data_IF_834908878216
#
_entry.id   IF_834908878216
#
_cell.length_a   1.000
_cell.length_b   1.000
_cell.length_c   1.000
_cell.angle_alpha   90.00
_cell.angle_beta   90.00
_cell.angle_gamma   90.00
#
_symmetry.space_group_name_H-M   'P 1'
#
loop_
_entity.id
_entity.type
_entity.pdbx_description
1 polymer ?
#
# COMPACT_ATOMS: atom_id res chain seq x y z
N UNK A 1 13.54 -8.70 -27.49
CA UNK A 1 11.48 -8.65 -28.59
C UNK A 1 12.43 -7.57 -29.44
N UNK A 2 12.62 -7.20 -30.53
CA UNK A 2 12.41 -5.82 -31.35
C UNK A 2 11.58 -5.03 -31.43
N UNK A 3 11.34 -3.93 -31.54
CA UNK A 3 10.52 -2.62 -31.20
C UNK A 3 9.86 -2.68 -32.84
N UNK A 4 8.53 -2.22 -32.93
CA UNK A 4 7.79 -2.10 -34.05
C UNK A 4 6.79 -1.54 -33.86
N UNK A 5 5.99 -0.67 -35.02
CA UNK A 5 4.93 -0.46 -35.03
C UNK A 5 4.04 -0.66 -34.20
N UNK A 6 3.92 -2.19 -34.06
CA UNK A 6 2.85 -2.67 -33.30
C UNK A 6 2.96 -2.82 -32.21
N UNK A 7 3.86 -2.37 -30.92
CA UNK A 7 4.97 -2.44 -29.66
C UNK A 7 4.08 -1.37 -29.23
N UNK A 8 3.11 -2.22 -28.00
CA UNK A 8 2.44 -1.37 -26.86
C UNK A 8 3.51 -0.77 -26.09
N UNK A 9 2.72 0.41 -25.71
CA UNK A 9 3.63 1.31 -23.99
C UNK A 9 2.75 1.42 -23.23
N UNK A 10 3.79 1.28 -22.12
CA UNK A 10 2.91 1.11 -20.59
C UNK A 10 4.20 2.29 -19.76
N UNK A 11 4.35 2.87 -18.79
CA UNK A 11 4.88 3.55 -18.12
C UNK A 11 4.66 3.79 -16.94
N UNK A 12 6.25 4.61 -16.37
CA UNK A 12 5.49 4.95 -14.95
C UNK A 12 5.32 6.98 -15.38
N UNK A 13 4.72 7.26 -14.31
CA UNK A 13 4.47 8.73 -14.24
C UNK A 13 4.74 9.33 -13.04
N UNK A 14 5.71 10.52 -12.52
CA UNK A 14 5.79 10.78 -11.24
C UNK A 14 7.13 11.79 -11.56
N UNK A 15 7.75 12.24 -10.65
CA UNK A 15 8.80 13.07 -10.27
C UNK A 15 9.61 12.88 -8.81
N UNK A 16 10.83 12.43 -8.88
CA UNK A 16 11.87 12.47 -9.55
C UNK A 16 11.62 10.61 -10.24
N UNK A 17 11.70 10.03 -11.60
CA UNK A 17 11.79 8.85 -11.65
C UNK A 17 12.91 8.68 -12.21
N UNK A 18 14.23 8.77 -12.23
CA UNK A 18 15.33 8.20 -13.01
C UNK A 18 16.02 6.93 -12.11
N UNK A 19 15.57 7.09 -11.11
CA UNK A 19 16.10 6.19 -9.98
C UNK A 19 15.00 4.79 -9.85
N UNK A 20 13.85 4.90 -10.46
CA UNK A 20 13.10 3.49 -10.54
C UNK A 20 13.75 2.67 -11.23
N UNK A 21 13.08 1.26 -10.69
CA UNK A 21 14.20 -0.26 -11.06
C UNK A 21 12.45 -0.73 -11.53
N UNK A 22 11.45 0.28 -11.83
CA UNK A 22 9.89 -0.14 -12.73
C UNK A 22 10.29 -0.69 -14.16
N UNK A 23 10.95 -0.07 -14.94
CA UNK A 23 11.53 -0.08 -15.78
C UNK A 23 12.11 -1.83 -16.69
N UNK A 24 13.34 -2.04 -15.84
CA UNK A 24 13.84 -2.73 -15.50
C UNK A 24 12.89 -3.86 -15.40
N UNK A 25 12.42 -4.10 -14.37
CA UNK A 25 11.45 -5.12 -13.94
C UNK A 25 10.51 -5.42 -15.20
N UNK A 26 9.75 -4.10 -15.48
CA UNK A 26 8.37 -4.97 -16.38
C UNK A 26 9.00 -4.98 -17.76
N UNK A 27 10.23 -4.58 -18.14
CA UNK A 27 10.80 -5.29 -19.27
C UNK A 27 11.20 -6.65 -19.65
N UNK A 28 12.05 -6.80 -18.54
CA UNK A 28 12.65 -8.34 -18.11
C UNK A 28 11.12 -9.29 -18.21
N UNK A 29 9.90 -8.98 -17.57
CA UNK A 29 9.00 -10.00 -17.57
C UNK A 29 8.24 -9.85 -18.94
N UNK A 30 8.36 -8.32 -19.77
CA UNK A 30 7.53 -8.37 -21.21
C UNK A 30 8.63 -9.48 -21.93
N UNK A 31 10.22 -9.50 -21.72
CA UNK A 31 10.59 -10.19 -22.88
C UNK A 31 10.69 -11.67 -22.28
N UNK A 32 10.68 -11.79 -21.34
CA UNK A 32 10.13 -13.59 -20.83
C UNK A 32 9.27 -13.92 -21.23
N UNK A 33 7.91 -13.13 -21.21
CA UNK A 33 6.76 -13.70 -21.71
C UNK A 33 6.26 -13.62 -22.76
N UNK A 34 7.06 -13.09 -23.89
CA UNK A 34 7.28 -12.68 -25.36
C UNK A 34 6.14 -11.71 -25.15
N UNK A 35 5.99 -10.38 -24.61
CA UNK A 35 4.46 -9.88 -24.72
C UNK A 35 5.56 -8.55 -25.59
N UNK A 36 4.96 -7.93 -26.77
CA UNK A 36 5.28 -6.93 -27.39
C UNK A 36 4.90 -5.79 -26.88
N UNK A 37 5.84 -5.05 -25.83
CA UNK A 37 5.12 -4.14 -25.07
C UNK A 37 6.35 -3.85 -24.33
N UNK A 38 6.60 -2.26 -24.09
CA UNK A 38 8.05 -1.85 -23.73
C UNK A 38 7.49 -0.67 -22.51
N UNK A 39 7.96 -1.02 -21.60
CA UNK A 39 7.92 0.10 -20.25
C UNK A 39 9.04 1.34 -20.01
N UNK A 40 8.40 2.12 -19.88
CA UNK A 40 9.20 3.68 -20.11
C UNK A 40 8.86 4.52 -18.51
N UNK A 41 10.09 5.21 -18.31
CA UNK A 41 9.82 6.17 -16.99
C UNK A 41 9.33 7.08 -17.82
N UNK A 42 9.09 8.34 -17.14
CA UNK A 42 8.26 9.31 -17.58
C UNK A 42 8.47 10.61 -16.23
N UNK A 43 9.32 11.79 -16.45
CA UNK A 43 9.51 12.58 -15.59
C UNK A 43 7.95 13.60 -15.66
N UNK A 44 7.42 13.70 -15.07
CA UNK A 44 6.04 14.28 -14.75
C UNK A 44 5.90 14.63 -13.45
N UNK A 45 5.81 16.70 -13.51
CA UNK A 45 5.14 17.27 -12.28
C UNK A 45 4.00 17.26 -12.05
N UNK A 46 3.44 17.38 -10.62
CA UNK A 46 2.05 17.77 -10.28
C UNK A 46 0.85 18.35 -11.58
N UNK A 47 1.66 19.39 -11.75
CA UNK A 47 0.91 20.63 -12.96
C UNK A 47 0.85 20.08 -14.10
N UNK A 48 2.02 19.11 -14.41
CA UNK A 48 1.88 18.48 -16.12
C UNK A 48 1.00 16.99 -16.10
N UNK A 49 0.45 16.79 -14.83
CA UNK A 49 -0.45 15.61 -14.86
C UNK A 49 -1.23 15.23 -15.55
N UNK A 50 -2.52 16.44 -16.14
CA UNK A 50 -3.44 16.92 -17.17
C UNK A 50 -2.67 16.36 -18.77
N UNK A 51 -1.56 16.87 -19.12
CA UNK A 51 -1.09 16.95 -20.28
C UNK A 51 -0.82 15.01 -20.28
N UNK A 52 0.04 15.02 -19.37
CA UNK A 52 0.16 13.46 -19.40
C UNK A 52 -0.47 12.29 -19.66
N UNK A 53 -1.57 12.72 -18.99
CA UNK A 53 -2.83 11.95 -19.21
C UNK A 53 -3.73 11.89 -20.79
N UNK A 54 -3.15 12.88 -21.04
CA UNK A 54 -3.83 13.49 -22.77
C UNK A 54 -3.29 12.80 -23.68
N UNK A 55 -1.73 12.68 -22.97
CA UNK A 55 -0.74 11.96 -23.93
C UNK A 55 -0.90 10.47 -23.91
N UNK A 56 -0.80 10.04 -22.72
CA UNK A 56 -1.55 8.73 -22.65
C UNK A 56 -2.23 7.97 -23.44
N UNK A 57 -3.47 9.29 -23.27
CA UNK A 57 -4.85 8.53 -24.17
C UNK A 57 -4.22 8.93 -25.80
N UNK A 58 -3.72 9.66 -26.03
CA UNK A 58 -3.01 10.06 -27.52
C UNK A 58 -2.26 9.00 -27.84
N UNK A 59 -1.35 8.77 -26.76
CA UNK A 59 -0.33 7.12 -27.06
C UNK A 59 -1.28 5.82 -27.32
N UNK A 60 -2.36 6.09 -26.94
CA UNK A 60 -3.40 4.52 -26.97
C UNK A 60 -2.01 3.87 -25.69
N UNK A 61 -1.73 4.32 -24.68
CA UNK A 61 -0.75 3.81 -23.67
C UNK A 61 -1.26 2.50 -23.55
N UNK A 62 -1.48 1.33 -22.63
CA UNK A 62 -1.90 0.34 -21.99
C UNK A 62 -2.09 0.15 -20.76
N UNK A 63 -1.34 0.92 -20.26
CA UNK A 63 -1.05 1.03 -18.92
C UNK A 63 -0.33 2.01 -17.99
N UNK A 64 0.05 2.35 -17.17
CA UNK A 64 0.93 2.90 -16.16
C UNK A 64 1.19 2.83 -15.15
N UNK A 65 1.66 2.82 -14.23
CA UNK A 65 2.12 2.54 -12.79
C UNK A 65 2.06 4.31 -12.43
N UNK A 66 1.66 4.95 -11.66
CA UNK A 66 1.68 6.27 -10.81
C UNK A 66 2.56 6.96 -9.64
N UNK A 67 3.65 7.60 -9.90
CA UNK A 67 4.00 7.74 -8.27
C UNK A 67 3.89 8.94 -7.94
N UNK A 68 4.91 9.94 -6.85
CA UNK A 68 4.18 10.98 -6.41
C UNK A 68 4.78 12.00 -7.65
N UNK A 69 4.56 12.97 -7.64
CA UNK A 69 3.27 13.69 -7.01
C UNK A 69 1.96 13.42 -7.51
N UNK A 70 2.24 12.59 -8.20
CA UNK A 70 0.99 12.82 -9.30
C UNK A 70 -0.33 11.54 -8.63
N UNK A 71 0.09 10.74 -8.26
CA UNK A 71 -0.98 9.96 -7.46
C UNK A 71 -2.64 10.20 -6.93
N UNK A 72 -2.62 11.89 -6.64
CA UNK A 72 -3.78 12.25 -5.76
C UNK A 72 -4.37 13.28 -7.06
N UNK A 73 -3.59 13.91 -7.51
CA UNK A 73 -3.82 14.28 -9.28
C UNK A 73 -4.26 14.11 -10.13
N UNK A 74 -3.97 12.70 -10.27
CA UNK A 74 -4.50 11.52 -11.59
C UNK A 74 -5.87 11.21 -11.23
N UNK A 75 -6.16 11.68 -10.28
CA UNK A 75 -7.74 11.35 -10.18
C UNK A 75 -8.84 12.06 -11.23
N UNK A 76 -8.08 13.28 -10.97
CA UNK A 76 -9.44 14.15 -11.84
C UNK A 76 -9.68 14.01 -13.68
N UNK A 77 -8.86 12.70 -14.02
CA UNK A 77 -8.55 12.60 -15.45
C UNK A 77 -9.25 11.24 -15.62
N UNK A 78 -9.18 10.57 -14.82
CA UNK A 78 -9.58 9.52 -15.47
C UNK A 78 -10.84 9.36 -15.71
N UNK A 79 -11.40 8.13 -16.21
CA UNK A 79 -13.08 7.88 -16.51
C UNK A 79 -13.57 7.46 -15.36
N UNK A 80 -13.04 6.07 -14.54
CA UNK A 80 -13.37 5.13 -13.37
C UNK A 80 -12.32 5.13 -12.36
N UNK A 81 -12.95 5.11 -11.41
CA UNK A 81 -11.79 4.55 -10.20
C UNK A 81 -12.36 4.02 -9.44
N UNK A 82 -11.53 2.61 -8.87
CA UNK A 82 -11.72 1.21 -8.47
C UNK A 82 -12.00 1.65 -6.66
N UNK A 83 -13.22 1.57 -6.26
CA UNK A 83 -13.37 1.38 -4.74
C UNK A 83 -12.64 1.88 -3.97
N UNK A 84 -11.78 0.86 -3.55
CA UNK A 84 -10.28 1.16 -2.96
C UNK A 84 -9.51 2.41 -3.31
N UNK A 85 -9.36 2.86 -4.58
CA UNK A 85 -8.64 4.19 -4.98
C UNK A 85 -9.42 5.79 -4.83
N UNK A 86 -11.08 5.35 -4.96
CA UNK A 86 -11.94 6.24 -4.11
C UNK A 86 -11.44 6.71 -2.84
N UNK A 87 -11.87 5.45 -1.66
CA UNK A 87 -11.54 5.68 -0.53
C UNK A 87 -10.06 6.13 -0.27
N UNK A 88 -9.36 5.89 -0.48
CA UNK A 88 -7.70 6.29 -0.07
C UNK A 88 -7.65 7.97 -0.94
N UNK A 89 -8.20 7.94 -1.83
CA UNK A 89 -8.58 9.54 -2.63
C UNK A 89 -6.61 9.59 -3.52
N UNK A 90 -6.24 8.29 -3.81
CA UNK A 90 -5.08 8.26 -4.74
C UNK A 90 -4.92 7.09 -5.47
N UNK A 91 -4.26 7.11 -6.66
CA UNK A 91 -4.39 6.15 -7.82
C UNK A 91 -2.76 5.51 -7.93
N UNK A 92 -2.20 4.58 -7.75
CA UNK A 92 -0.92 4.07 -8.22
C UNK A 92 -0.78 3.37 -9.66
N UNK A 93 -2.03 2.90 -10.34
CA UNK A 93 -1.74 2.48 -11.44
C UNK A 93 -3.36 2.54 -12.38
N UNK A 94 -2.98 2.38 -13.70
CA UNK A 94 -3.79 2.85 -14.38
C UNK A 94 -3.66 1.40 -15.73
N UNK A 95 -5.36 1.43 -15.65
CA UNK A 95 -5.49 0.51 -16.82
C UNK A 95 -6.39 1.01 -17.72
N UNK A 96 -5.57 1.28 -19.66
CA UNK A 96 -6.89 1.23 -20.06
C UNK A 96 -7.64 0.33 -20.91
N UNK A 97 -9.00 0.24 -20.98
CA UNK A 97 -9.57 -0.78 -21.67
C UNK A 97 -10.11 0.06 -22.36
N UNK A 98 -9.52 -0.49 -23.36
CA UNK A 98 -10.08 0.16 -25.04
C UNK A 98 -10.47 1.65 -25.13
N UNK A 99 -9.60 2.95 -24.45
CA UNK A 99 -10.08 4.10 -24.25
C UNK A 99 -10.42 4.23 -22.96
N UNK A 100 -11.07 3.62 -22.28
CA UNK A 100 -11.51 3.53 -20.75
C UNK A 100 -10.44 3.70 -19.71
N UNK A 101 -10.52 4.73 -19.11
CA UNK A 101 -9.18 5.02 -17.97
C UNK A 101 -9.42 4.34 -16.95
N UNK A 102 -9.01 3.17 -16.21
CA UNK A 102 -9.65 3.17 -14.97
C UNK A 102 -8.15 3.11 -13.82
N UNK A 103 -8.59 3.92 -12.98
CA UNK A 103 -7.48 3.81 -12.43
C UNK A 103 -7.65 3.15 -10.37
N UNK A 104 -6.67 2.75 -10.13
CA UNK A 104 -6.76 1.51 -9.08
C UNK A 104 -5.34 1.79 -7.77
N UNK A 105 -5.46 1.58 -6.70
CA UNK A 105 -4.45 1.73 -5.66
C UNK A 105 -4.07 -0.12 -5.38
N UNK A 106 -3.28 -0.13 -5.61
CA UNK A 106 -3.04 -1.70 -5.67
C UNK A 106 -1.92 -2.43 -4.39
N UNK A 107 -1.51 -0.50 -3.50
CA UNK A 107 -1.10 -1.02 -2.18
C UNK A 107 -1.76 -1.99 -0.87
N UNK A 108 -2.88 -1.52 -1.18
CA UNK A 108 -3.61 -2.41 0.21
C UNK A 108 -3.87 -3.97 -0.24
N UNK A 109 -4.54 -3.90 -2.27
CA UNK A 109 -4.40 -5.03 -2.56
C UNK A 109 -3.38 -6.45 -2.08
N UNK A 110 -2.32 -5.63 -2.39
CA UNK A 110 -0.76 -6.13 -2.40
C UNK A 110 -0.73 -6.74 -0.89
N UNK A 111 -1.15 -6.16 0.09
CA UNK A 111 -0.97 -6.38 1.23
C UNK A 111 -1.87 -7.48 1.83
N UNK A 112 -3.20 -7.64 0.88
CA UNK A 112 -4.10 -8.52 1.66
C UNK A 112 -3.78 -9.78 0.94
N UNK A 113 -3.57 -10.05 -0.39
CA UNK A 113 -3.23 -10.87 -0.97
C UNK A 113 -2.08 -11.64 -0.73
N UNK A 114 -1.38 -11.03 -0.09
CA UNK A 114 0.41 -11.28 0.62
C UNK A 114 -0.38 -12.30 1.75
N UNK A 115 -1.28 -12.12 3.00
CA UNK A 115 -2.04 -12.62 4.23
C UNK A 115 -2.80 -13.61 3.76
N UNK A 116 -3.57 -13.37 2.75
CA UNK A 116 -4.26 -14.48 1.93
C UNK A 116 -3.30 -16.08 1.41
N UNK A 117 -1.82 -15.75 1.13
CA UNK A 117 -0.52 -16.98 0.47
C UNK A 117 0.10 -17.15 1.95
N UNK A 118 -0.35 -16.75 2.92
CA UNK A 118 0.21 -17.43 4.00
C UNK A 118 -0.27 -17.53 4.81
N UNK A 119 -2.01 -17.68 4.71
CA UNK A 119 -3.48 -18.57 5.62
C UNK A 119 -3.35 -17.54 6.19
N UNK A 120 -3.68 -16.24 6.18
CA UNK A 120 -4.50 -15.00 7.04
C UNK A 120 -5.33 -14.38 6.08
N UNK A 121 -6.86 -14.88 6.72
CA UNK A 121 -7.58 -14.09 6.55
C UNK A 121 -8.05 -12.45 7.07
N UNK A 122 -8.85 -11.58 6.59
CA UNK A 122 -8.45 -10.17 7.39
C UNK A 122 -10.36 -10.34 7.58
N UNK A 123 -10.84 -10.98 7.04
CA UNK A 123 -12.59 -10.72 7.16
C UNK A 123 -12.87 -11.25 8.99
N UNK A 124 -13.66 -10.66 9.05
CA UNK A 124 -14.16 -10.39 10.83
C UNK A 124 -12.84 -10.18 12.16
N UNK A 125 -11.64 -9.79 11.46
CA UNK A 125 -10.17 -9.89 12.35
C UNK A 125 -10.54 -8.50 12.95
N UNK A 126 -9.51 -8.10 13.54
CA UNK A 126 -9.63 -6.90 14.26
C UNK A 126 -7.91 -6.85 13.80
N UNK A 127 -7.01 -5.65 13.45
CA UNK A 127 -5.83 -5.31 13.17
C UNK A 127 -5.72 -4.10 13.76
N UNK A 128 -4.50 -4.14 14.73
CA UNK A 128 -3.58 -2.76 15.14
C UNK A 128 -2.84 -2.72 13.97
N UNK A 129 -2.80 -1.47 13.58
CA UNK A 129 -1.69 -0.92 12.44
C UNK A 129 -1.14 0.19 12.92
N UNK A 130 0.26 -0.06 12.56
CA UNK A 130 1.41 1.12 13.35
C UNK A 130 1.25 1.82 12.22
N UNK A 131 1.22 3.96 11.73
CA UNK A 131 1.03 4.35 11.27
C UNK A 131 -0.07 4.62 10.57
N UNK A 132 -0.16 5.87 10.03
CA UNK A 132 -1.30 6.32 9.36
C UNK A 132 -0.65 7.03 7.77
N UNK A 133 0.22 6.63 7.19
CA UNK A 133 0.62 7.51 5.89
C UNK A 133 0.19 6.55 4.82
N UNK A 134 0.46 6.62 3.55
CA UNK A 134 -0.02 6.81 2.44
C UNK A 134 -0.75 4.91 2.17
N UNK A 135 0.23 3.77 2.54
CA UNK A 135 0.52 2.79 2.67
C UNK A 135 -0.84 2.26 3.53
N UNK A 136 -0.37 2.77 4.81
CA UNK A 136 -1.77 2.67 6.06
C UNK A 136 -3.01 2.75 5.65
N UNK A 137 -2.94 3.78 4.76
CA UNK A 137 -4.07 4.60 4.41
C UNK A 137 -4.89 3.40 3.29
N UNK A 138 -3.86 2.48 2.43
CA UNK A 138 -4.56 1.81 1.17
C UNK A 138 -4.80 0.40 1.74
N UNK A 139 -3.84 0.20 3.19
CA UNK A 139 -4.28 -0.94 4.13
C UNK A 139 -5.60 -0.96 4.79
N UNK A 140 -5.97 0.06 5.28
CA UNK A 140 -7.12 0.58 6.01
C UNK A 140 -8.51 0.28 5.05
N UNK A 141 -8.10 0.71 4.17
CA UNK A 141 -9.31 1.20 3.03
C UNK A 141 -9.44 -0.77 2.30
N UNK A 142 -8.52 -1.22 1.93
CA UNK A 142 -9.04 -2.66 1.17
C UNK A 142 -8.92 -3.76 2.74
N UNK A 143 -8.44 -3.68 3.94
CA UNK A 143 -9.04 -4.27 4.75
C UNK A 143 -10.35 -4.10 5.21
N UNK A 144 -11.19 -3.05 5.40
CA UNK A 144 -12.70 -2.61 5.71
C UNK A 144 -13.40 -3.47 4.16
N UNK A 145 -13.07 -3.21 3.38
CA UNK A 145 -13.70 -3.94 1.68
C UNK A 145 -14.08 -5.01 1.89
N UNK A 146 -12.49 -6.03 2.44
CA UNK A 146 -12.78 -6.82 2.69
C UNK A 146 -12.97 -7.91 3.91
N UNK A 147 -13.59 -6.99 4.83
CA UNK A 147 -14.76 -7.03 5.99
C UNK A 147 -13.85 -6.99 7.35
N UNK A 148 -12.97 -6.64 7.56
CA UNK A 148 -12.08 -6.30 8.16
C UNK A 148 -13.21 -5.88 9.84
N UNK A 149 -12.77 -6.51 10.88
CA UNK A 149 -14.25 -6.21 11.87
C UNK A 149 -14.05 -4.49 12.69
N UNK A 150 -12.55 -4.48 12.85
CA UNK A 150 -12.49 -3.37 13.46
C UNK A 150 -10.45 -3.03 13.49
N UNK A 151 -10.31 -2.05 13.14
CA UNK A 151 -9.11 -1.21 12.84
C UNK A 151 -8.38 -0.07 13.97
N UNK A 152 -7.78 -0.93 14.91
CA UNK A 152 -6.75 0.18 15.52
C UNK A 152 -6.02 0.99 14.62
N UNK A 153 -5.53 2.32 14.73
CA UNK A 153 -4.69 2.87 13.85
C UNK A 153 -3.54 3.45 15.02
N UNK A 154 -2.71 3.50 15.25
CA UNK A 154 -1.75 4.16 16.14
C UNK A 154 -0.85 4.96 15.01
N UNK A 155 -0.59 6.59 15.78
CA UNK A 155 0.32 7.45 14.61
C UNK A 155 0.38 8.12 15.57
N UNK A 156 1.97 8.86 15.45
CA UNK A 156 1.99 10.34 16.13
C UNK A 156 1.23 11.24 15.76
N UNK A 157 1.31 12.32 17.20
CA UNK A 157 0.71 13.21 16.82
C UNK A 157 1.71 14.52 15.84
N UNK A 158 1.59 14.23 14.88
CA UNK A 158 2.61 15.03 14.38
C UNK A 158 1.78 15.48 13.04
N UNK A 159 2.34 16.20 12.38
CA UNK A 159 1.83 16.80 10.87
C UNK A 159 0.45 16.30 9.98
N UNK A 160 0.56 14.96 10.31
CA UNK A 160 -0.18 14.01 9.38
C UNK A 160 -1.29 13.48 10.23
N UNK A 161 -1.56 14.08 11.78
CA UNK A 161 -2.78 13.72 12.74
C UNK A 161 -3.90 13.58 11.91
N UNK A 162 -4.00 14.72 12.32
CA UNK A 162 -5.62 15.64 11.78
C UNK A 162 -6.01 15.10 10.63
N UNK A 163 -5.16 14.97 9.71
CA UNK A 163 -5.61 14.35 8.05
C UNK A 163 -5.68 12.45 8.78
N UNK A 164 -4.90 12.02 9.26
CA UNK A 164 -5.25 10.37 9.74
C UNK A 164 -6.92 10.35 10.41
N UNK A 165 -6.95 11.26 11.51
CA UNK A 165 -8.63 11.56 11.78
C UNK A 165 -9.52 11.84 11.55
N UNK A 166 -9.05 12.61 10.23
CA UNK A 166 -10.17 12.91 9.14
C UNK A 166 -10.57 11.52 7.91
N UNK A 167 -9.49 11.03 7.86
CA UNK A 167 -9.65 9.64 7.22
C UNK A 167 -10.21 8.67 7.49
N UNK A 168 -10.24 8.79 9.05
CA UNK A 168 -10.78 7.28 9.60
C UNK A 168 -12.19 7.85 9.80
N UNK A 169 -12.87 8.80 9.89
CA UNK A 169 -14.08 9.16 9.83
C UNK A 169 -14.89 8.87 8.85
N UNK A 170 -14.08 9.33 7.69
CA UNK A 170 -14.68 9.10 6.19
C UNK A 170 -14.75 7.57 6.22
N UNK A 171 -13.83 6.83 6.63
CA UNK A 171 -13.90 4.74 6.67
C UNK A 171 -15.00 4.45 7.47
N UNK A 172 -15.05 5.47 8.63
CA UNK A 172 -16.04 4.86 9.43
C UNK A 172 -17.34 5.29 8.99
N UNK A 173 -17.89 6.13 8.07
CA UNK A 173 -18.65 6.45 7.34
C UNK A 173 -19.38 5.68 6.50
N UNK A 174 -18.57 5.21 5.79
CA UNK A 174 -18.34 4.53 4.45
C UNK A 174 -18.86 3.04 4.84
N UNK A 175 -18.59 2.44 6.18
CA UNK A 175 -18.23 1.39 6.69
C UNK A 175 -19.02 1.07 8.54
N UNK A 176 -20.22 1.56 8.59
CA UNK A 176 -20.56 1.71 9.76
C UNK A 176 -21.31 0.59 10.47
N UNK A 177 -21.33 -0.58 10.04
CA UNK A 177 -20.95 -1.59 10.86
C UNK A 177 -19.60 -2.14 11.40
N UNK A 178 -18.52 -1.45 10.67
CA UNK A 178 -17.38 -1.75 11.09
C UNK A 178 -16.51 -0.55 12.15
N UNK A 179 -15.67 -0.95 12.72
CA UNK A 179 -14.99 -0.08 13.46
C UNK A 179 -12.83 0.46 13.43
N UNK A 180 -13.27 1.73 13.33
CA UNK A 180 -11.85 2.73 13.31
C UNK A 180 -11.96 3.47 14.01
N UNK A 181 -10.56 3.70 14.30
CA UNK A 181 -9.96 4.78 15.41
C UNK A 181 -8.74 4.78 15.20
N UNK A 182 -8.22 6.09 15.82
CA UNK A 182 -6.97 6.58 15.71
C UNK A 182 -6.82 6.87 16.49
N UNK A 183 -5.22 6.42 17.13
CA UNK A 183 -5.09 6.40 18.51
C UNK A 183 -3.68 7.18 18.79
N UNK A 184 -3.12 7.63 20.07
CA UNK A 184 -1.73 8.45 19.70
C UNK A 184 -0.93 7.37 19.61
N UNK A 185 0.43 6.77 19.34
CA UNK A 185 1.53 6.21 19.00
C UNK A 185 2.30 6.21 20.39
N UNK A 186 2.31 7.38 21.53
CA UNK A 186 3.24 7.53 22.58
C UNK A 186 1.72 7.12 23.93
N UNK A 187 0.52 6.42 23.73
CA UNK A 187 0.03 6.11 24.63
C UNK A 187 0.30 4.49 24.16
N UNK A 188 1.27 4.34 25.33
CA UNK A 188 1.76 2.58 25.26
C UNK A 188 0.94 1.97 25.77
N UNK A 189 -0.21 2.63 26.92
CA UNK A 189 -1.04 1.11 27.56
C UNK A 189 -1.84 1.67 26.72
N UNK A 190 -2.41 1.98 26.04
CA UNK A 190 -3.43 1.94 24.96
C UNK A 190 -3.05 1.56 24.20
N UNK A 191 -1.83 1.30 23.46
CA UNK A 191 -1.40 0.56 22.49
C UNK A 191 -1.12 -0.77 23.09
N UNK A 192 -0.70 -1.22 23.82
CA UNK A 192 -0.83 -3.09 24.50
C UNK A 192 -2.20 -3.18 24.70
N UNK A 193 -3.39 -2.81 25.06
CA UNK A 193 -4.33 -2.95 25.55
C UNK A 193 -5.20 -3.40 24.03
N UNK A 194 -4.98 -2.71 23.32
CA UNK A 194 -5.28 -2.85 21.61
C UNK A 194 -4.59 -4.04 21.17
N UNK A 195 -3.23 -3.94 20.94
CA UNK A 195 -2.49 -5.46 20.76
C UNK A 195 -2.92 -6.51 21.27
N UNK A 196 -3.64 -6.28 22.73
CA UNK A 196 -3.91 -8.06 23.51
C UNK A 196 -4.72 -8.07 22.88
N UNK A 197 -6.43 -7.43 21.98
CA UNK A 197 -7.20 -8.13 21.87
C UNK A 197 -7.16 -8.42 20.42
N UNK A 198 -6.25 -7.76 19.24
CA UNK A 198 -5.75 -7.68 17.77
C UNK A 198 -5.23 -9.40 17.30
N UNK A 199 -6.34 -9.64 16.31
CA UNK A 199 -5.86 -10.85 15.47
C UNK A 199 -4.36 -10.44 14.94
N UNK A 200 -4.43 -9.49 14.02
CA UNK A 200 -3.29 -9.02 13.23
C UNK A 200 -2.52 -8.04 13.90
N UNK A 201 -1.16 -7.72 14.30
CA UNK A 201 -0.51 -6.20 14.36
C UNK A 201 0.23 -6.14 12.87
N UNK A 202 0.02 -4.89 12.35
CA UNK A 202 0.99 -4.63 11.69
C UNK A 202 1.69 -3.38 11.48
N UNK A 203 3.14 -3.24 11.19
CA UNK A 203 3.83 -2.20 11.02
C UNK A 203 3.70 -1.30 9.54
N UNK A 204 2.83 -0.37 9.41
CA UNK A 204 2.98 0.67 8.19
C UNK A 204 3.65 1.79 8.24
N UNK A 205 4.95 1.76 9.31
CA UNK A 205 5.88 3.05 9.55
C UNK A 205 7.37 2.41 8.81
N UNK A 206 7.97 3.28 8.42
CA UNK A 206 9.40 3.71 8.14
C UNK A 206 10.48 2.52 9.38
N UNK A 207 9.78 2.50 10.50
CA UNK A 207 10.54 1.68 11.77
C UNK A 207 10.94 0.31 11.22
N UNK A 208 12.33 -0.15 11.20
CA UNK A 208 12.57 -1.07 10.54
C UNK A 208 13.45 -1.26 9.35
N UNK A 209 13.44 0.18 8.48
CA UNK A 209 14.01 0.17 7.06
C UNK A 209 14.96 1.21 7.52
N UNK A 210 16.47 1.18 6.72
CA UNK A 210 17.25 2.10 6.95
C UNK A 210 16.98 3.41 6.90
N UNK A 211 17.46 4.32 8.19
CA UNK A 211 18.77 4.02 9.07
C UNK A 211 17.65 3.17 10.17
N UNK A 212 16.80 3.02 10.82
CA UNK A 212 15.73 2.45 11.41
C UNK A 212 15.91 0.96 11.72
N UNK A 213 16.64 -0.30 11.13
CA UNK A 213 16.82 -1.33 10.53
C UNK A 213 16.74 -2.26 12.05
N UNK A 214 17.55 -1.77 13.21
CA UNK A 214 17.59 -2.39 15.00
C UNK A 214 16.36 -1.84 15.89
N UNK A 215 15.92 -1.19 14.85
CA UNK A 215 14.40 -0.65 15.95
C UNK A 215 13.17 -1.04 15.92
N UNK A 216 12.22 -1.67 17.09
CA UNK A 216 10.97 -2.00 16.88
C UNK A 216 10.52 -1.05 17.68
N UNK A 217 8.74 -0.65 17.68
CA UNK A 217 8.00 -0.28 17.79
C UNK A 217 7.44 -0.88 19.45
N UNK A 218 7.67 -1.96 19.17
CA UNK A 218 7.27 -2.88 20.36
C UNK A 218 8.12 -2.90 20.76
N UNK A 219 8.25 -2.31 22.14
CA UNK A 219 9.34 -3.04 22.79
C UNK A 219 9.02 -4.06 24.19
N UNK A 220 7.80 -4.30 24.47
CA UNK A 220 7.14 -5.36 25.64
C UNK A 220 6.83 -6.51 24.49
N UNK A 221 7.67 -7.57 25.31
CA UNK A 221 7.63 -8.75 24.08
C UNK A 221 6.66 -9.50 24.77
N UNK A 222 6.08 -9.17 25.78
CA UNK A 222 4.92 -9.99 26.56
C UNK A 222 3.66 -9.46 25.75
N UNK A 223 3.89 -8.85 24.47
CA UNK A 223 2.54 -8.40 24.07
C UNK A 223 2.38 -9.42 22.81
N UNK A 224 3.55 -10.38 22.25
CA UNK A 224 3.50 -11.65 21.46
C UNK A 224 3.23 -12.29 21.91
N UNK A 225 1.88 -13.26 21.30
CA UNK A 225 1.09 -14.35 21.66
C UNK A 225 1.45 -15.03 20.25
N UNK A 226 1.24 -16.50 20.45
CA UNK A 226 1.16 -17.48 19.55
C UNK A 226 -0.33 -17.52 18.70
N UNK A 227 -1.33 -16.80 18.67
CA UNK A 227 -2.26 -16.44 17.78
C UNK A 227 -2.39 -15.29 17.64
N UNK A 228 -0.92 -14.39 17.36
CA UNK A 228 -1.28 -12.73 16.74
C UNK A 228 -0.38 -12.96 15.85
N UNK A 229 -0.84 -12.33 14.58
CA UNK A 229 -0.11 -12.63 13.43
C UNK A 229 0.40 -11.31 13.16
N UNK A 230 1.60 -11.02 13.26
CA UNK A 230 2.53 -10.04 13.33
C UNK A 230 3.29 -9.58 11.80
N UNK A 231 2.87 -8.68 10.90
CA UNK A 231 3.17 -8.40 10.07
C UNK A 231 3.77 -7.24 9.46
N UNK A 232 5.47 -6.61 8.39
CA UNK A 232 5.33 -5.73 8.35
C UNK A 232 5.52 -5.15 7.03
N UNK A 233 5.23 -4.05 6.50
CA UNK A 233 5.55 -3.24 4.78
C UNK A 233 6.70 -2.97 4.72
N UNK A 234 7.35 -3.21 5.26
CA UNK A 234 9.31 -3.15 5.46
C UNK A 234 9.19 -4.47 4.52
N UNK A 235 10.12 -4.14 3.50
CA UNK A 235 11.13 -5.24 3.15
C UNK A 235 12.43 -5.61 2.85
N UNK A 236 13.05 -4.34 3.50
CA UNK A 236 14.43 -4.24 3.47
C UNK A 236 14.84 -3.50 4.53
N UNK A 237 15.29 -3.83 4.99
CA UNK A 237 15.55 -5.84 5.27
C UNK A 237 14.48 -6.41 5.58
N UNK A 238 14.91 -7.91 4.60
CA UNK A 238 13.69 -8.70 4.58
C UNK A 238 13.03 -9.68 5.84
N UNK A 239 14.04 -9.07 7.05
CA UNK A 239 13.46 -9.08 8.22
C UNK A 239 13.59 -8.58 9.17
N UNK A 240 12.81 -7.83 9.50
CA UNK A 240 12.79 -6.61 10.85
C UNK A 240 12.89 -6.84 11.50
N UNK A 241 13.50 -6.13 12.64
CA UNK A 241 13.29 -5.92 14.36
C UNK A 241 11.97 -6.82 14.86
N UNK A 242 10.81 -5.69 14.49
CA UNK A 242 9.50 -5.94 14.51
C UNK A 242 9.59 -7.79 14.77
N UNK A 243 9.74 -8.23 13.24
CA UNK A 243 9.16 -9.91 12.85
C UNK A 243 10.21 -10.61 13.52
N UNK A 244 11.16 -11.06 14.21
CA UNK A 244 12.07 -10.78 14.67
C UNK A 244 11.55 -11.19 16.10
N UNK A 245 11.71 -10.41 16.51
CA UNK A 245 11.27 -10.24 18.22
C UNK A 245 10.15 -11.18 18.16
N UNK A 246 8.63 -11.09 17.07
CA UNK A 246 7.26 -11.85 17.28
C UNK A 246 7.78 -13.28 17.04
N UNK A 247 8.58 -13.12 16.09
CA UNK A 247 9.29 -15.12 15.77
C UNK A 247 9.52 -15.65 16.88
N UNK A 248 10.50 -15.03 17.64
CA UNK A 248 11.32 -15.41 19.13
C UNK A 248 10.19 -15.91 19.68
N UNK A 249 9.03 -14.92 19.89
CA UNK A 249 7.88 -15.49 20.86
C UNK A 249 6.95 -16.54 20.46
N UNK A 250 7.02 -16.67 18.63
CA UNK A 250 6.22 -17.78 18.65
C UNK A 250 4.99 -17.53 17.69
N UNK A 251 5.17 -16.05 17.60
CA UNK A 251 4.09 -15.43 16.34
C UNK A 251 4.16 -16.27 15.00
N UNK A 252 3.19 -16.11 14.16
CA UNK A 252 2.98 -16.18 13.22
C UNK A 252 3.35 -14.94 12.23
N UNK A 253 4.39 -14.36 11.16
CA UNK A 253 5.09 -13.14 11.00
C UNK A 253 5.40 -13.46 9.15
N UNK A 254 4.67 -12.21 8.96
CA UNK A 254 4.35 -11.91 7.53
C UNK A 254 5.21 -11.15 7.08
N UNK A 255 6.29 -10.74 6.55
CA UNK A 255 7.06 -9.90 5.81
C UNK A 255 6.56 -9.10 4.49
N UNK A 256 6.88 -8.08 4.35
CA UNK A 256 6.46 -6.81 3.48
C UNK A 256 6.96 -6.96 1.99
N UNK A 257 8.09 -8.50 1.70
CA UNK A 257 8.04 -8.52 -0.02
C UNK A 257 6.70 -9.36 -0.97
N UNK A 258 6.21 -9.81 -0.24
CA UNK A 258 4.79 -10.28 -0.95
C UNK A 258 4.09 -9.15 -1.10
N UNK A 259 3.72 -8.03 -0.33
CA UNK A 259 2.69 -6.89 -0.92
C UNK A 259 3.19 -6.26 -2.04
N UNK A 260 4.27 -6.18 -2.95
CA UNK A 260 4.98 -6.22 -3.57
C UNK A 260 5.06 -7.19 -4.78
N UNK A 261 4.99 -8.29 -4.87
CA UNK A 261 4.97 -9.37 -5.51
C UNK A 261 3.20 -9.61 -6.04
N UNK A 262 2.28 -9.28 -5.03
CA UNK A 262 1.07 -9.87 -5.09
C UNK A 262 0.22 -8.97 -5.61
#
# INVERSE_FOLDING_TARGET
MEISGKTRLFGLIGSPVEHSKSPAMYNYCFDKWKLDYKYLAFDVDKNQTADAIQAFRTFQMKGANITMPCKQEVLKYLDEISPAARLVGACNTIVNHDGVLTGYITDGEGYIENLRHEGVEVKGKKITLLGAGGVSSAIQAQALLDGAREIAVFNKKDAFWEQAVAKAAEYQKAFPSQKITVYDMDDTEKLAAEIRTSDILSNATRVGMHPLENISIITDHSLFRKELVVTDVVYEPEKTKLLQDAEAAGCKTVGGLGMLIY
#
